data_IF_054533325871
#
_entry.id   IF_054533325871
#
_cell.length_a   1.000
_cell.length_b   1.000
_cell.length_c   1.000
_cell.angle_alpha   90.00
_cell.angle_beta   90.00
_cell.angle_gamma   90.00
#
_symmetry.space_group_name_H-M   'P 1'
#
loop_
_entity.id
_entity.type
_entity.pdbx_description
1 polymer ?
#
# COMPACT_ATOMS: atom_id res chain seq x y z
N UNK A 1 2.74 -7.36 7.50
CA UNK A 1 1.71 -8.49 7.86
C UNK A 1 0.50 -8.01 6.25
N UNK A 2 -0.09 -6.78 6.20
CA UNK A 2 -0.67 -6.60 4.54
C UNK A 2 -0.38 -7.34 3.51
N UNK A 3 0.58 -6.62 3.48
CA UNK A 3 1.69 -6.97 1.82
C UNK A 3 1.79 -8.64 1.55
N UNK A 4 2.02 -9.68 2.79
CA UNK A 4 2.14 -10.89 2.28
C UNK A 4 0.97 -11.75 2.61
N UNK A 5 0.08 -11.25 3.03
CA UNK A 5 -1.08 -11.92 2.96
C UNK A 5 -2.07 -11.13 1.49
N UNK A 6 -1.67 -10.36 0.76
CA UNK A 6 -2.30 -10.12 0.10
C UNK A 6 -1.03 -10.55 -0.96
N UNK A 7 -0.14 -11.37 -1.46
CA UNK A 7 0.61 -11.39 -2.05
C UNK A 7 0.55 -12.95 -1.93
N UNK A 8 0.06 -13.55 -0.66
CA UNK A 8 -0.43 -15.35 -0.54
C UNK A 8 -1.48 -14.93 -1.75
N UNK A 9 -2.58 -14.51 -1.58
CA UNK A 9 -3.37 -14.34 -2.66
C UNK A 9 -2.95 -14.29 -4.20
N UNK A 10 -2.20 -13.23 -4.29
CA UNK A 10 -1.50 -13.20 -5.83
C UNK A 10 -1.17 -14.45 -5.97
N UNK A 11 0.02 -15.12 -5.32
CA UNK A 11 -0.04 -16.23 -5.77
C UNK A 11 -0.50 -17.34 -5.97
N UNK A 12 -2.18 -17.45 -5.91
CA UNK A 12 -3.06 -18.26 -5.90
C UNK A 12 -3.77 -19.29 -4.95
N UNK A 13 -2.75 -19.07 -3.75
CA UNK A 13 -3.21 -19.99 -2.63
C UNK A 13 -4.54 -20.19 -1.90
N UNK A 14 -4.76 -18.89 -2.38
CA UNK A 14 -7.01 -18.58 -1.58
C UNK A 14 -7.05 -17.56 -2.32
N UNK A 15 -8.57 -17.22 -2.47
CA UNK A 15 -9.31 -16.23 -3.25
C UNK A 15 -8.98 -14.96 -2.16
N UNK A 16 -9.81 -14.13 -2.94
CA UNK A 16 -9.51 -12.23 -2.13
C UNK A 16 -10.76 -12.81 -1.07
N UNK A 17 -10.54 -12.00 -0.12
CA UNK A 17 -11.69 -12.71 1.05
C UNK A 17 -11.70 -11.08 2.25
N UNK A 18 -12.59 -11.48 2.87
CA UNK A 18 -12.87 -10.63 3.87
C UNK A 18 -11.43 -9.83 4.88
N UNK A 19 -10.81 -11.07 5.16
CA UNK A 19 -9.22 -10.56 5.61
C UNK A 19 -8.72 -9.82 4.75
N UNK A 20 -8.01 -9.92 3.91
CA UNK A 20 -7.67 -9.08 3.02
C UNK A 20 -7.50 -7.46 3.39
N UNK A 21 -8.95 -7.53 2.86
CA UNK A 21 -9.44 -5.99 2.97
C UNK A 21 -9.71 -5.65 4.08
N UNK A 22 -9.99 -6.55 5.38
CA UNK A 22 -10.00 -5.70 6.58
C UNK A 22 -8.51 -5.03 7.60
N UNK A 23 -7.39 -6.15 6.66
CA UNK A 23 -6.26 -5.99 7.38
C UNK A 23 -5.70 -4.55 6.08
N UNK A 24 -6.23 -4.75 5.30
CA UNK A 24 -5.80 -2.90 4.50
C UNK A 24 -6.63 -2.23 5.20
N UNK A 25 -8.25 -2.34 5.70
CA UNK A 25 -8.31 -1.00 6.73
C UNK A 25 -7.41 -0.68 7.34
N UNK A 26 -7.44 -1.69 8.70
CA UNK A 26 -6.93 -1.13 9.78
C UNK A 26 -5.42 -1.34 10.12
N UNK A 27 -4.64 -2.27 9.79
CA UNK A 27 -3.21 -2.68 9.74
C UNK A 27 -2.89 -1.82 8.86
N UNK A 28 -2.69 -2.23 7.96
CA UNK A 28 -1.83 -1.77 6.58
C UNK A 28 -2.32 -0.32 6.23
N UNK A 29 -3.87 0.18 6.59
CA UNK A 29 -4.35 1.46 6.58
C UNK A 29 -3.89 2.43 7.83
N UNK A 30 -4.74 2.65 8.80
CA UNK A 30 -4.98 3.17 9.45
C UNK A 30 -4.28 2.95 10.44
N UNK A 31 -3.67 2.27 11.00
CA UNK A 31 -2.65 2.01 11.59
C UNK A 31 -1.15 2.67 11.05
N UNK A 32 -0.90 2.52 10.33
CA UNK A 32 0.48 2.61 9.07
C UNK A 32 0.22 3.84 9.13
N UNK A 33 -1.15 4.44 8.40
CA UNK A 33 -1.46 6.45 8.72
C UNK A 33 -1.31 6.86 10.26
N UNK A 34 -1.14 6.73 11.13
CA UNK A 34 -0.86 7.15 12.34
C UNK A 34 0.39 7.01 12.70
N UNK A 35 1.15 5.73 12.64
CA UNK A 35 2.84 5.34 12.38
C UNK A 35 3.29 6.74 11.57
N UNK A 36 2.99 7.17 10.46
CA UNK A 36 3.73 7.83 9.96
C UNK A 36 3.11 9.66 10.34
N UNK A 37 2.29 10.06 10.92
CA UNK A 37 2.03 10.74 11.91
C UNK A 37 3.08 11.06 13.32
N UNK A 38 3.18 9.49 13.71
CA UNK A 38 4.21 9.61 15.12
C UNK A 38 5.51 10.00 14.82
N UNK A 39 5.65 9.57 12.99
CA UNK A 39 7.41 9.60 12.05
C UNK A 39 7.77 11.21 12.72
N UNK A 40 6.76 11.84 11.75
CA UNK A 40 6.45 13.71 12.05
C UNK A 40 7.04 14.28 13.23
N UNK A 41 6.27 13.83 14.25
CA UNK A 41 6.53 14.01 15.45
C UNK A 41 8.22 13.97 16.02
N UNK A 42 8.54 12.62 15.35
CA UNK A 42 9.59 12.42 15.66
C UNK A 42 11.24 13.51 14.77
N UNK A 43 10.79 14.43 13.49
CA UNK A 43 11.37 14.82 12.94
C UNK A 43 11.86 13.49 12.07
N UNK A 44 11.58 12.79 11.91
CA UNK A 44 11.73 11.79 10.58
C UNK A 44 10.68 11.84 9.61
N UNK A 45 11.09 12.92 8.72
CA UNK A 45 10.21 13.15 7.19
C UNK A 45 10.11 11.51 6.71
N UNK A 46 11.49 11.17 6.19
CA UNK A 46 11.24 9.66 5.46
C UNK A 46 10.07 8.73 6.13
N UNK A 47 9.88 8.82 7.34
CA UNK A 47 9.38 7.31 7.62
C UNK A 47 8.06 8.14 7.88
N UNK A 48 7.83 9.69 8.10
CA UNK A 48 6.09 10.22 8.08
C UNK A 48 5.60 10.38 6.42
N UNK A 49 6.57 10.53 5.44
CA UNK A 49 6.14 10.06 4.21
C UNK A 49 6.08 8.74 3.71
N UNK A 50 6.89 7.83 3.66
CA UNK A 50 6.60 6.69 3.67
C UNK A 50 5.37 5.91 4.27
N UNK A 51 5.22 6.03 5.47
CA UNK A 51 4.13 5.11 6.20
C UNK A 51 2.76 5.68 5.66
N UNK A 52 2.71 7.25 6.17
CA UNK A 52 1.59 8.06 5.80
C UNK A 52 1.10 7.74 4.38
N UNK A 53 1.78 7.65 2.96
CA UNK A 53 0.60 7.26 2.12
C UNK A 53 0.93 6.35 1.01
N UNK A 54 1.82 4.73 2.04
CA UNK A 54 1.20 3.38 2.33
C UNK A 54 0.28 2.95 2.94
N UNK A 55 0.26 3.82 3.95
CA UNK A 55 -1.55 3.83 4.92
C UNK A 55 -2.17 3.78 3.67
N UNK A 56 -2.13 5.27 3.41
CA UNK A 56 -3.52 5.81 2.31
C UNK A 56 -3.97 4.64 1.06
N UNK A 57 -1.82 4.22 0.23
CA UNK A 57 -2.50 2.96 -0.70
C UNK A 57 -3.35 2.20 -0.46
N UNK A 58 -3.13 1.27 0.98
CA UNK A 58 -3.86 0.75 1.75
C UNK A 58 -5.49 0.93 1.81
N UNK A 59 -5.99 2.04 1.94
CA UNK A 59 -7.31 2.38 2.09
C UNK A 59 -7.87 2.79 0.96
N UNK A 60 -6.76 3.01 -0.16
CA UNK A 60 -7.41 2.93 -1.75
C UNK A 60 -7.57 2.11 -2.41
N UNK A 61 -6.71 1.36 -2.29
CA UNK A 61 -6.52 -0.38 -3.20
C UNK A 61 -8.04 -0.99 -2.41
N UNK A 62 -8.47 -0.93 -1.14
CA UNK A 62 -10.25 -1.15 -0.59
C UNK A 62 -11.05 -0.41 -0.73
N UNK A 63 -11.03 0.90 -1.31
CA UNK A 63 -11.77 1.46 -2.06
C UNK A 63 -11.94 1.32 -3.34
N UNK A 64 -11.23 0.78 -3.72
CA UNK A 64 -11.11 0.35 -5.14
C UNK A 64 -11.99 -1.02 -5.42
N UNK A 65 -11.57 -2.06 -4.70
CA UNK A 65 -12.43 -3.05 -4.48
C UNK A 65 -13.57 -3.13 -4.01
N UNK A 66 -14.17 -2.28 -3.11
CA UNK A 66 -15.44 -2.03 -2.56
C UNK A 66 -16.45 -1.55 -3.04
N UNK A 67 -15.88 0.34 -3.28
CA UNK A 67 -17.06 0.69 -4.24
C UNK A 67 -17.88 0.45 -5.03
N UNK A 68 -17.19 -0.43 -6.08
CA UNK A 68 -18.26 -0.83 -6.93
C UNK A 68 -19.16 -2.54 -6.85
N UNK A 69 -18.86 -2.26 -5.25
CA UNK A 69 -19.62 -3.63 -4.93
C UNK A 69 -21.27 -2.84 -4.42
N UNK A 70 -21.12 -1.68 -4.27
CA UNK A 70 -22.20 -0.92 -3.88
C UNK A 70 -22.93 -0.42 -5.18
N UNK A 71 -24.30 -0.81 -4.74
CA UNK A 71 -25.21 -0.79 -6.09
C UNK A 71 -24.99 0.89 -6.67
N UNK A 72 -25.04 1.67 -6.09
CA UNK A 72 -25.05 2.96 -6.46
C UNK A 72 -23.62 3.18 -7.41
N UNK A 73 -22.56 3.14 -7.02
CA UNK A 73 -21.40 2.61 -7.65
C UNK A 73 -20.67 1.95 -8.90
N UNK A 74 -21.88 0.82 -8.94
CA UNK A 74 -21.73 -0.50 -9.76
C UNK A 74 -20.68 -0.59 -10.94
N UNK A 75 -21.21 0.64 -11.44
CA UNK A 75 -20.70 1.04 -12.82
C UNK A 75 -19.11 1.74 -12.60
N UNK A 76 -18.66 1.70 -11.81
CA UNK A 76 -17.03 2.30 -11.93
C UNK A 76 -16.00 1.15 -11.03
N UNK A 77 -16.45 -0.05 -11.81
CA UNK A 77 -15.45 -1.03 -11.51
C UNK A 77 -13.87 -0.76 -12.02
N UNK A 78 -12.63 -0.54 -11.87
CA UNK A 78 -11.63 -0.31 -12.28
C UNK A 78 -10.92 -1.58 -12.88
N UNK A 79 -10.97 -1.52 -14.19
CA UNK A 79 -10.30 -2.05 -15.49
C UNK A 79 -8.69 -2.54 -15.21
N UNK A 80 -8.61 -3.26 -15.55
CA UNK A 80 -7.03 -3.60 -15.69
C UNK A 80 -5.86 -2.68 -15.99
N UNK A 81 -6.12 -2.28 -17.22
CA UNK A 81 -5.50 -1.30 -17.35
C UNK A 81 -5.44 0.27 -16.93
N UNK A 82 -6.41 0.84 -16.13
CA UNK A 82 -6.36 2.23 -14.76
C UNK A 82 -5.62 1.02 -13.43
N UNK A 83 -6.34 0.33 -13.08
CA UNK A 83 -5.56 -0.71 -11.85
C UNK A 83 -4.36 -0.51 -12.15
N UNK A 84 -3.60 -0.75 -13.35
CA UNK A 84 -1.84 -0.93 -13.71
C UNK A 84 -1.12 0.11 -13.42
N UNK A 85 -2.10 1.06 -14.31
CA UNK A 85 -1.50 2.63 -14.28
C UNK A 85 -1.42 3.19 -12.58
N UNK A 86 -2.20 2.54 -11.79
CA UNK A 86 -2.47 2.69 -10.40
C UNK A 86 -1.48 2.33 -9.34
N UNK A 87 -0.75 0.95 -9.98
CA UNK A 87 -0.18 0.53 -9.21
C UNK A 87 1.40 0.82 -9.32
N UNK A 88 1.71 1.13 -10.88
CA UNK A 88 2.71 1.79 -12.22
C UNK A 88 3.13 3.38 -11.13
N UNK A 89 2.20 4.10 -10.80
CA UNK A 89 2.64 5.78 -9.96
C UNK A 89 2.63 5.24 -8.88
N UNK A 90 2.35 3.81 -8.24
CA UNK A 90 2.87 3.48 -7.13
C UNK A 90 4.47 3.02 -6.73
N UNK A 91 4.69 2.27 -7.54
CA UNK A 91 6.14 1.45 -7.81
C UNK A 91 7.28 2.54 -8.32
N UNK A 92 6.61 3.94 -9.00
CA UNK A 92 7.15 4.73 -9.29
C UNK A 92 7.84 5.55 -7.95
N UNK A 93 6.52 6.29 -7.25
CA UNK A 93 7.05 6.39 -5.96
C UNK A 93 7.64 5.87 -4.82
N UNK A 94 7.39 4.73 -4.96
CA UNK A 94 8.64 3.76 -3.98
C UNK A 94 9.88 3.55 -4.66
N UNK A 95 9.74 3.65 -5.98
CA UNK A 95 11.46 3.84 -6.44
C UNK A 95 12.26 5.53 -5.95
N UNK A 96 11.64 6.43 -5.99
CA UNK A 96 12.21 7.56 -5.73
C UNK A 96 12.75 7.04 -3.80
N UNK A 97 11.76 6.81 -3.09
CA UNK A 97 11.76 6.33 -1.67
C UNK A 97 12.88 5.16 -1.62
N UNK A 98 13.46 4.36 -2.65
CA UNK A 98 14.44 3.39 -2.21
C UNK A 98 15.63 4.28 -2.43
N UNK A 99 15.49 5.41 -3.49
CA UNK A 99 16.76 5.97 -3.40
C UNK A 99 17.30 6.70 -1.83
N UNK A 100 16.22 7.17 -1.28
CA UNK A 100 16.70 8.02 -0.32
C UNK A 100 17.09 6.76 1.09
N UNK A 101 16.73 5.35 1.02
CA UNK A 101 17.13 4.36 1.86
C UNK A 101 18.58 4.11 1.39
N UNK A 102 18.95 4.75 0.40
CA UNK A 102 20.44 4.12 0.14
C UNK A 102 21.96 4.65 1.30
N UNK A 103 21.78 5.77 2.05
CA UNK A 103 22.06 6.49 3.23
C UNK A 103 21.98 5.62 4.50
N UNK A 104 20.84 4.87 4.73
CA UNK A 104 20.24 3.96 5.88
C UNK A 104 20.58 2.78 5.89
N UNK A 105 19.66 2.38 6.89
CA UNK A 105 20.22 0.57 7.26
C UNK A 105 20.21 -0.38 5.75
N UNK A 106 20.70 -1.06 5.72
CA UNK A 106 20.52 -2.31 4.24
C UNK A 106 19.00 -3.22 4.61
N UNK A 107 18.64 -3.24 5.85
CA UNK A 107 17.20 -3.58 5.44
C UNK A 107 16.39 -2.76 5.07
N UNK A 108 16.45 -1.55 5.37
CA UNK A 108 15.79 -0.49 4.76
C UNK A 108 15.64 -0.52 3.05
N UNK A 109 16.46 -0.46 2.58
CA UNK A 109 17.39 -0.42 1.46
C UNK A 109 16.16 -2.13 0.42
N UNK A 110 16.53 -2.60 1.42
CA UNK A 110 15.69 -4.19 0.58
C UNK A 110 14.68 -4.18 0.20
N UNK A 111 13.54 -3.83 2.10
CA UNK A 111 12.58 -3.87 1.77
C UNK A 111 12.09 -2.36 0.53
N UNK A 112 12.47 -1.49 0.66
CA UNK A 112 12.18 -0.35 -0.59
C UNK A 112 12.45 -1.02 -1.96
N UNK A 113 13.65 -1.70 -2.13
CA UNK A 113 13.76 -2.25 -3.55
C UNK A 113 13.23 -2.93 -3.66
N UNK A 114 12.54 -4.34 -2.78
CA UNK A 114 11.76 -5.31 -3.16
C UNK A 114 9.98 -5.07 -3.53
N UNK A 115 9.72 -3.76 -2.76
CA UNK A 115 8.42 -2.88 -3.12
C UNK A 115 8.41 -2.19 -4.62
N UNK A 116 9.57 -2.15 -4.75
CA UNK A 116 9.76 -0.98 -6.13
C UNK A 116 9.69 -2.43 -7.30
N UNK A 117 9.17 -3.29 -7.21
CA UNK A 117 9.75 -4.65 -8.22
C UNK A 117 8.28 -5.52 -8.01
#
# INVERSE_FOLDING_TARGET
MTTVLLNIHNAGFYPMNAMILSMGIFYGGLAQVIAGIEEWKKGNTFGATAFTSYGFFWLSLVGIVLIPKSESYSGLATESFPFAAYLFMWGVFTLFMFIGTLKGSRALSVVFLTLTI
#
